data_IF_790660366128
#
_entry.id   IF_790660366128
#
_cell.length_a   1.000
_cell.length_b   1.000
_cell.length_c   1.000
_cell.angle_alpha   90.00
_cell.angle_beta   90.00
_cell.angle_gamma   90.00
#
_symmetry.space_group_name_H-M   'P 1'
#
loop_
_entity.id
_entity.type
_entity.pdbx_description
1 polymer ?
#
# COMPACT_ATOMS: atom_id res chain seq x y z
N UNK A 1 -9.35 -5.48 9.68
CA UNK A 1 -9.05 -6.88 8.82
C UNK A 1 -7.73 -7.12 9.64
N UNK A 2 -6.59 -6.31 9.71
CA UNK A 2 -5.09 -6.29 10.36
C UNK A 2 -5.37 -6.82 11.88
N UNK A 3 -6.02 -6.42 12.54
CA UNK A 3 -6.59 -7.06 13.96
C UNK A 3 -6.62 -7.98 14.61
N UNK A 4 -7.28 -8.87 13.02
CA UNK A 4 -7.81 -10.61 12.81
C UNK A 4 -7.01 -11.06 12.22
N UNK A 5 -5.74 -10.64 11.92
CA UNK A 5 -5.01 -11.48 11.05
C UNK A 5 -3.65 -12.63 12.08
N UNK A 6 -3.56 -13.24 11.87
CA UNK A 6 -2.62 -13.86 12.49
C UNK A 6 -1.44 -13.11 12.62
N UNK A 7 -0.89 -13.01 14.04
CA UNK A 7 0.45 -12.10 14.46
C UNK A 7 1.53 -12.40 13.48
N UNK A 8 1.92 -13.52 12.86
CA UNK A 8 2.58 -14.08 11.95
C UNK A 8 2.94 -13.90 10.26
N UNK A 9 1.37 -13.18 10.00
CA UNK A 9 1.30 -13.08 9.00
C UNK A 9 1.45 -11.43 8.56
N UNK A 10 2.02 -11.05 7.76
CA UNK A 10 1.94 -9.48 7.92
C UNK A 10 1.21 -8.96 6.87
N UNK A 11 0.46 -7.96 7.27
CA UNK A 11 0.12 -6.96 6.25
C UNK A 11 0.74 -5.95 6.11
N UNK A 12 0.04 -5.91 4.57
CA UNK A 12 0.48 -4.73 3.91
C UNK A 12 -0.63 -3.61 3.49
N UNK A 13 -0.88 -2.07 3.75
CA UNK A 13 -2.01 -1.33 3.76
C UNK A 13 -1.84 -0.89 2.08
N UNK A 14 -2.22 -1.05 0.99
CA UNK A 14 -2.65 -0.25 -0.43
C UNK A 14 -4.01 0.63 0.02
N UNK A 15 -3.30 1.95 -0.36
CA UNK A 15 -4.87 2.65 0.28
C UNK A 15 -4.43 4.06 -0.98
N UNK A 16 -5.74 4.61 -1.21
CA UNK A 16 -6.18 5.39 -2.27
C UNK A 16 -5.07 7.11 -2.06
N UNK A 17 -4.83 7.29 -0.71
CA UNK A 17 -4.19 8.53 0.02
C UNK A 17 -4.03 7.98 1.51
N UNK A 18 -2.60 8.60 1.78
CA UNK A 18 -1.95 8.54 3.15
C UNK A 18 -2.29 10.03 3.50
N UNK A 19 -2.03 10.10 4.91
CA UNK A 19 -2.50 11.32 5.74
C UNK A 19 -0.92 11.34 6.02
N UNK A 20 -0.60 13.02 6.78
CA UNK A 20 0.97 12.95 6.21
C UNK A 20 1.04 12.78 8.24
N UNK A 21 0.55 12.61 9.13
CA UNK A 21 0.58 12.33 10.65
C UNK A 21 0.42 11.28 11.07
N UNK A 22 0.29 9.95 9.61
CA UNK A 22 0.74 8.41 10.06
C UNK A 22 1.66 8.27 10.94
N UNK A 23 1.31 7.54 12.39
CA UNK A 23 2.52 6.89 12.70
C UNK A 23 2.89 5.69 12.22
N UNK A 24 4.63 5.79 13.03
CA UNK A 24 5.41 4.69 12.09
C UNK A 24 4.88 3.31 12.17
N UNK A 25 5.19 2.84 10.86
CA UNK A 25 5.13 1.32 11.21
C UNK A 25 6.30 0.27 10.97
N UNK A 26 6.06 -0.84 11.94
CA UNK A 26 4.71 -1.38 11.81
C UNK A 26 3.76 -0.53 13.43
N UNK A 27 2.67 -0.91 13.02
CA UNK A 27 1.62 -0.23 13.71
C UNK A 27 0.38 -0.73 13.88
N UNK A 28 -0.40 -1.57 15.23
CA UNK A 28 -1.74 -1.79 14.77
C UNK A 28 -1.97 -2.92 14.04
N UNK A 29 -1.38 -3.98 13.98
CA UNK A 29 -0.91 -5.38 13.16
C UNK A 29 -0.56 -5.01 11.07
N UNK A 30 -0.66 -4.42 10.93
CA UNK A 30 0.02 -3.23 9.80
C UNK A 30 1.45 -3.18 9.71
N UNK A 31 2.01 -3.55 8.83
CA UNK A 31 3.71 -3.81 8.63
C UNK A 31 3.57 -2.68 7.55
N UNK A 32 3.55 -2.16 6.72
CA UNK A 32 3.93 -0.71 5.81
C UNK A 32 2.31 -0.70 4.92
N UNK A 33 2.48 0.50 4.89
CA UNK A 33 1.55 1.24 3.67
C UNK A 33 1.71 1.91 2.59
N UNK A 34 0.76 2.04 1.48
CA UNK A 34 1.66 2.48 0.44
C UNK A 34 -0.20 3.49 0.21
N UNK A 35 0.57 4.60 -0.61
CA UNK A 35 -0.84 5.49 -1.33
C UNK A 35 -0.83 5.13 -3.18
N UNK A 36 -1.62 5.09 -3.68
CA UNK A 36 -1.86 4.65 -5.30
C UNK A 36 -1.37 5.83 -5.88
N UNK A 37 -1.52 7.12 -5.23
CA UNK A 37 -1.44 8.69 -5.78
C UNK A 37 -0.32 8.37 -6.38
N UNK A 38 -0.06 8.63 -7.57
CA UNK A 38 1.50 7.99 -8.11
C UNK A 38 1.81 9.59 -8.53
N UNK A 39 0.81 11.13 -8.94
CA UNK A 39 1.10 12.38 -9.38
C UNK A 39 0.12 12.95 -8.65
N UNK A 40 0.85 14.11 -8.58
CA UNK A 40 -0.16 15.44 -8.56
C UNK A 40 -1.24 15.89 -9.19
N UNK A 41 -2.47 15.33 -9.50
CA UNK A 41 -3.97 15.93 -10.45
C UNK A 41 -5.22 16.26 -9.54
N UNK A 42 -5.73 16.77 -10.62
CA UNK A 42 -6.78 16.82 -9.94
C UNK A 42 -7.78 15.75 -9.44
N UNK A 43 -8.91 15.68 -8.42
CA UNK A 43 -9.33 14.44 -8.31
C UNK A 43 -10.07 13.68 -9.00
N UNK A 44 -11.24 14.59 -10.13
CA UNK A 44 -11.91 13.34 -11.19
C UNK A 44 -10.42 12.74 -11.73
N UNK A 45 -9.72 13.45 -12.02
CA UNK A 45 -8.05 12.07 -12.69
C UNK A 45 -7.49 11.35 -11.75
N UNK A 46 -7.52 11.88 -11.03
CA UNK A 46 -7.20 10.48 -9.62
C UNK A 46 -8.10 9.60 -9.67
N UNK A 47 -9.31 10.00 -9.33
CA UNK A 47 -10.21 8.82 -9.48
C UNK A 47 -9.68 7.87 -10.91
N UNK A 48 -10.25 8.73 -11.77
CA UNK A 48 -10.07 7.90 -12.99
C UNK A 48 -9.32 7.14 -13.45
N UNK A 49 -8.16 7.18 -12.71
CA UNK A 49 -7.09 6.09 -12.95
C UNK A 49 -6.25 5.56 -11.48
N UNK A 50 -7.19 5.48 -10.48
CA UNK A 50 -7.34 4.56 -9.62
C UNK A 50 -6.95 2.95 -9.61
N UNK A 51 -7.42 2.99 -10.92
CA UNK A 51 -7.95 1.28 -10.43
C UNK A 51 -6.52 1.16 -11.39
N UNK A 52 -6.09 1.63 -12.44
CA UNK A 52 -4.86 0.98 -12.62
C UNK A 52 -3.70 1.31 -12.19
N UNK A 53 -3.70 2.99 -11.12
CA UNK A 53 -2.30 2.72 -10.23
C UNK A 53 -2.94 1.62 -8.58
N UNK A 54 -3.75 1.42 -8.48
CA UNK A 54 -3.70 -0.08 -7.64
C UNK A 54 -3.42 -1.28 -8.34
N UNK A 55 -3.59 -1.49 -9.28
CA UNK A 55 -3.17 -2.67 -9.84
C UNK A 55 -1.41 -2.42 -10.20
N UNK A 56 -1.00 -1.29 -10.53
CA UNK A 56 0.60 -1.41 -10.21
C UNK A 56 1.10 -1.09 -8.99
N UNK A 57 0.59 -0.61 -8.04
CA UNK A 57 1.25 -0.61 -6.76
C UNK A 57 1.18 -2.18 -6.06
N UNK A 58 0.25 -2.35 -6.82
CA UNK A 58 0.27 -4.23 -6.10
C UNK A 58 1.23 -5.36 -6.65
N UNK A 59 1.43 -4.72 -8.01
CA UNK A 59 2.72 -5.59 -8.79
C UNK A 59 4.05 -5.42 -8.49
N UNK A 60 4.17 -4.17 -8.71
CA UNK A 60 5.48 -3.36 -7.86
C UNK A 60 5.59 -3.79 -6.43
N UNK A 61 5.07 -3.67 -5.23
CA UNK A 61 5.16 -4.58 -4.21
C UNK A 61 5.26 -6.19 -4.38
N UNK A 62 4.61 -6.57 -5.12
CA UNK A 62 4.96 -7.99 -5.50
C UNK A 62 6.44 -8.87 -5.90
N UNK A 63 6.70 -7.67 -6.70
CA UNK A 63 8.39 -7.45 -6.97
C UNK A 63 9.07 -7.34 -6.35
N UNK A 64 8.88 -6.67 -5.67
CA UNK A 64 9.96 -6.23 -4.42
C UNK A 64 9.75 -7.61 -3.33
N UNK A 65 8.52 -8.26 -3.10
CA UNK A 65 8.35 -9.96 -2.45
C UNK A 65 9.13 -10.56 -2.93
N UNK A 66 9.24 -10.46 -4.30
CA UNK A 66 9.71 -11.70 -5.14
C UNK A 66 11.11 -11.54 -4.92
N UNK A 67 11.74 -10.31 -5.17
CA UNK A 67 13.58 -9.46 -5.08
C UNK A 67 13.77 -10.18 -3.77
N UNK A 68 12.95 -10.00 -2.38
CA UNK A 68 14.13 -10.38 -1.21
C UNK A 68 14.01 -11.85 -1.10
N UNK A 69 13.18 -12.75 -2.15
CA UNK A 69 13.26 -13.95 -1.76
C UNK A 69 14.55 -14.64 -2.57
N UNK A 70 14.57 -14.03 -3.22
CA UNK A 70 15.63 -13.96 -4.60
C UNK A 70 17.49 -14.03 -4.23
N UNK A 71 17.60 -12.79 -3.03
CA UNK A 71 18.58 -11.93 -2.94
C UNK A 71 18.87 -13.13 -1.10
#
# INVERSE_FOLDING_TARGET
VARRTPSAIPVIAICGSLKDDLPDFPVAGISAAFPIIGQVLELDQVLATAKENLYRTGLNIGNLIKLSKTL
#
